data_IF_611386431409
#
_entry.id   IF_611386431409
#
_cell.length_a   1.000
_cell.length_b   1.000
_cell.length_c   1.000
_cell.angle_alpha   90.00
_cell.angle_beta   90.00
_cell.angle_gamma   90.00
#
_symmetry.space_group_name_H-M   'P 1'
#
loop_
_entity.id
_entity.type
_entity.pdbx_description
1 polymer ?
#
# COMPACT_ATOMS: atom_id res chain seq x y z
N UNK A 1 2.30 -25.69 -23.27
CA UNK A 1 3.26 -24.55 -22.59
C UNK A 1 2.42 -23.70 -22.06
N UNK A 2 2.53 -23.86 -20.47
CA UNK A 2 1.41 -22.83 -19.51
C UNK A 2 1.52 -21.28 -20.13
N UNK A 3 0.46 -20.40 -19.81
CA UNK A 3 0.37 -19.42 -20.56
C UNK A 3 1.21 -18.08 -19.84
N UNK A 4 2.32 -17.50 -20.34
CA UNK A 4 3.46 -16.29 -19.44
C UNK A 4 2.00 -15.71 -18.78
N UNK A 5 3.09 -15.25 -17.54
CA UNK A 5 2.45 -15.09 -16.17
C UNK A 5 2.69 -13.39 -16.32
N UNK A 6 2.25 -12.28 -16.22
CA UNK A 6 3.01 -10.64 -15.85
C UNK A 6 2.59 -10.46 -14.35
N UNK A 7 3.41 -9.11 -14.07
CA UNK A 7 2.72 -8.32 -12.92
C UNK A 7 2.60 -6.78 -13.51
N UNK A 8 1.78 -6.75 -13.85
CA UNK A 8 1.59 -5.47 -13.46
C UNK A 8 1.55 -3.83 -12.00
N UNK A 9 1.92 -2.86 -11.84
CA UNK A 9 1.88 -2.01 -11.05
C UNK A 9 1.60 -0.92 -10.99
N UNK A 10 0.80 -0.03 -10.07
CA UNK A 10 0.14 1.54 -9.91
C UNK A 10 0.85 1.52 -8.45
N UNK A 11 1.22 3.25 -8.78
CA UNK A 11 1.32 3.63 -7.48
C UNK A 11 0.80 4.80 -7.37
N UNK A 12 0.33 4.95 -5.57
CA UNK A 12 0.02 6.82 -5.60
C UNK A 12 0.66 7.18 -4.24
N UNK A 13 0.57 7.81 -3.60
CA UNK A 13 0.96 8.86 -1.67
C UNK A 13 -0.27 9.34 -1.63
N UNK A 14 0.55 9.31 -0.39
CA UNK A 14 -0.50 10.30 0.42
C UNK A 14 0.17 10.63 1.80
N UNK A 15 -0.08 11.90 2.39
CA UNK A 15 1.16 12.57 3.56
C UNK A 15 -0.08 12.36 4.88
N UNK A 16 0.62 11.57 5.58
CA UNK A 16 0.07 11.11 6.45
C UNK A 16 1.25 11.55 8.00
N UNK A 17 0.05 11.65 9.30
CA UNK A 17 1.26 11.80 10.37
C UNK A 17 0.74 10.15 11.03
N UNK A 18 1.90 10.14 11.97
CA UNK A 18 1.88 8.82 13.07
C UNK A 18 2.73 9.21 13.92
N UNK A 19 2.73 8.07 14.98
CA UNK A 19 3.51 7.92 16.52
C UNK A 19 3.56 6.56 16.72
N UNK A 20 4.15 6.09 17.77
CA UNK A 20 4.43 4.96 18.70
C UNK A 20 4.86 4.89 19.88
N UNK A 21 3.80 4.76 20.94
CA UNK A 21 3.48 5.12 22.41
C UNK A 21 4.51 4.38 22.89
N UNK A 22 4.67 2.82 22.11
CA UNK A 22 5.28 1.91 22.85
C UNK A 22 6.72 1.27 22.41
N UNK A 23 7.12 2.39 21.25
CA UNK A 23 8.34 2.55 20.68
C UNK A 23 9.49 2.32 21.75
N UNK A 24 10.53 2.43 21.38
CA UNK A 24 11.92 1.92 21.93
C UNK A 24 12.22 3.46 22.73
N UNK A 25 12.24 3.30 24.00
CA UNK A 25 12.87 4.07 24.55
C UNK A 25 14.22 5.09 24.02
N UNK A 26 14.06 7.02 23.95
CA UNK A 26 14.91 7.28 23.42
C UNK A 26 15.03 7.61 21.66
N UNK A 27 13.86 7.21 20.88
CA UNK A 27 14.27 7.19 19.46
C UNK A 27 13.17 8.13 18.96
N UNK A 28 13.32 8.71 18.00
CA UNK A 28 11.99 9.66 17.51
C UNK A 28 10.89 8.87 17.23
N UNK A 29 10.55 8.16 17.81
CA UNK A 29 9.49 7.18 16.68
C UNK A 29 8.32 7.33 17.68
N UNK A 30 8.19 7.53 18.86
CA UNK A 30 7.21 8.44 19.97
C UNK A 30 6.72 9.33 20.02
N UNK A 31 7.83 10.08 19.58
CA UNK A 31 6.94 11.61 19.33
C UNK A 31 6.11 11.80 17.67
N UNK A 32 5.05 12.73 17.96
CA UNK A 32 4.06 13.18 16.68
C UNK A 32 5.05 13.22 15.52
N UNK A 33 5.20 12.71 14.10
CA UNK A 33 5.78 12.77 13.27
C UNK A 33 4.92 12.11 12.09
N UNK A 34 5.23 12.54 10.37
CA UNK A 34 4.95 12.26 9.13
C UNK A 34 5.50 12.20 8.35
N UNK A 35 5.16 11.48 7.33
CA UNK A 35 5.63 11.40 6.22
C UNK A 35 5.14 11.51 4.86
N UNK A 36 5.52 11.44 3.81
CA UNK A 36 5.47 11.53 2.40
C UNK A 36 5.34 10.01 2.22
N UNK A 37 3.85 9.28 2.76
CA UNK A 37 3.90 7.80 1.88
C UNK A 37 3.72 7.69 0.30
N UNK A 38 4.48 6.55 -0.19
CA UNK A 38 4.26 5.81 -1.77
C UNK A 38 3.93 4.50 -1.28
N UNK A 39 2.67 4.36 -1.44
CA UNK A 39 1.95 2.70 -1.87
C UNK A 39 1.94 2.23 -3.40
N UNK A 40 2.11 1.18 -3.46
CA UNK A 40 2.27 0.67 -4.94
C UNK A 40 1.70 -0.66 -4.77
N UNK A 41 0.45 -1.36 -5.74
CA UNK A 41 0.09 -2.25 -5.70
C UNK A 41 0.02 -3.03 -7.05
N UNK A 42 0.48 -4.31 -6.77
CA UNK A 42 1.37 -5.22 -8.08
C UNK A 42 0.13 -6.01 -8.07
N UNK A 43 -0.32 -6.38 -9.22
CA UNK A 43 -1.52 -7.13 -10.02
C UNK A 43 -0.64 -8.48 -10.91
N UNK A 44 -0.80 -9.54 -10.33
CA UNK A 44 -0.25 -10.97 -11.08
C UNK A 44 -0.72 -11.27 -11.96
N UNK A 45 -1.20 -12.08 -13.54
CA UNK A 45 -2.11 -12.96 -13.70
C UNK A 45 -1.31 -13.05 -14.93
N UNK A 46 -1.64 -13.57 -15.66
CA UNK A 46 -1.79 -14.00 -17.34
C UNK A 46 -2.64 -12.64 -17.93
N UNK A 47 -1.93 -12.14 -19.45
CA UNK A 47 -2.94 -11.31 -19.90
C UNK A 47 -4.33 -11.97 -20.92
N UNK A 48 -5.01 -11.43 -20.59
CA UNK A 48 -6.77 -11.68 -20.94
C UNK A 48 -7.30 -10.80 -22.51
N UNK A 49 -7.68 -12.09 -23.06
CA UNK A 49 -8.74 -11.18 -24.22
C UNK A 49 -9.96 -10.89 -23.95
N UNK A 50 -10.04 -9.39 -24.88
CA UNK A 50 -9.91 -8.87 -26.10
C UNK A 50 -8.89 -8.00 -26.10
N UNK A 51 -8.45 -7.47 -24.33
CA UNK A 51 -8.04 -6.20 -24.59
C UNK A 51 -6.14 -7.02 -24.45
N UNK A 52 -6.15 -7.80 -23.89
CA UNK A 52 -4.54 -8.61 -23.40
C UNK A 52 -3.83 -7.95 -22.36
N UNK A 53 -4.34 -7.77 -21.36
CA UNK A 53 -3.48 -6.87 -20.12
C UNK A 53 -4.05 -7.88 -19.13
N UNK A 54 -3.44 -7.91 -17.86
CA UNK A 54 -3.96 -8.66 -16.44
C UNK A 54 -4.70 -8.26 -15.71
N UNK A 55 -4.68 -6.41 -15.46
CA UNK A 55 -5.93 -5.78 -15.39
C UNK A 55 -5.76 -4.43 -15.89
N UNK A 56 -7.43 -3.77 -15.47
CA UNK A 56 -6.69 -2.37 -16.13
C UNK A 56 -6.75 -1.56 -14.86
N UNK A 57 -5.24 -1.04 -15.36
CA UNK A 57 -4.54 -0.30 -14.30
C UNK A 57 -5.46 1.23 -13.91
N UNK A 58 -6.45 1.66 -14.79
CA UNK A 58 -6.78 2.78 -14.38
C UNK A 58 -8.35 2.61 -13.05
N UNK A 59 -8.68 1.02 -13.39
CA UNK A 59 -9.49 0.28 -12.05
C UNK A 59 -8.22 0.31 -10.96
N UNK A 60 -7.18 -0.37 -11.06
CA UNK A 60 -6.60 -0.16 -10.32
C UNK A 60 -5.70 1.31 -9.07
N UNK A 61 -5.68 2.23 -10.23
CA UNK A 61 -5.49 3.86 -9.79
C UNK A 61 -6.25 3.91 -8.98
N UNK A 62 -7.82 3.60 -9.11
CA UNK A 62 -8.71 4.42 -8.98
C UNK A 62 -8.96 4.02 -7.42
N UNK A 63 -8.80 2.42 -7.08
CA UNK A 63 -9.01 1.93 -5.91
C UNK A 63 -7.71 1.90 -5.09
N UNK A 64 -6.58 2.01 -5.64
CA UNK A 64 -5.20 2.48 -4.52
C UNK A 64 -5.37 3.92 -3.90
N UNK A 65 -5.61 4.55 -4.99
CA UNK A 65 -6.38 6.19 -4.58
C UNK A 65 -7.67 6.57 -3.50
N UNK A 66 -8.79 5.60 -3.74
CA UNK A 66 -9.59 5.52 -3.17
C UNK A 66 -9.02 5.27 -1.06
N UNK A 67 -8.05 4.26 -1.36
CA UNK A 67 -7.66 3.73 -0.35
C UNK A 67 -6.45 4.60 0.77
N UNK A 68 -5.72 5.02 -0.45
CA UNK A 68 -5.04 6.33 0.36
C UNK A 68 -5.52 7.75 0.42
N UNK A 69 -6.83 7.92 0.00
CA UNK A 69 -7.21 8.90 0.28
C UNK A 69 -8.28 9.11 1.68
N UNK A 70 -8.31 7.73 2.18
CA UNK A 70 -8.34 7.66 3.63
C UNK A 70 -7.59 8.31 4.75
N UNK A 71 -6.65 8.08 4.36
CA UNK A 71 -5.43 8.15 5.00
C UNK A 71 -4.61 9.75 4.86
N UNK A 72 -4.66 10.27 3.57
CA UNK A 72 -4.23 11.25 3.50
C UNK A 72 -4.88 12.51 4.76
N UNK A 73 -3.62 13.48 4.92
CA UNK A 73 -3.98 14.46 5.48
C UNK A 73 -4.13 14.02 6.75
N UNK A 74 -4.19 12.75 7.27
CA UNK A 74 -4.91 12.30 8.81
C UNK A 74 -3.59 11.89 9.49
N UNK A 75 -4.08 11.26 11.01
CA UNK A 75 -3.50 10.64 11.92
C UNK A 75 -3.52 9.06 11.82
N UNK A 76 -2.47 8.80 11.42
CA UNK A 76 -2.92 6.90 11.10
C UNK A 76 -3.73 6.17 12.23
N UNK A 77 -2.79 6.50 13.37
CA UNK A 77 -3.31 5.71 14.64
C UNK A 77 -5.04 5.87 15.08
N UNK A 78 -5.56 6.75 14.19
CA UNK A 78 -6.71 7.04 14.86
C UNK A 78 -7.86 6.35 13.90
N UNK A 79 -7.48 5.07 12.42
CA UNK A 79 -8.01 4.84 11.68
C UNK A 79 -8.20 3.27 11.93
N UNK A 80 -9.23 2.80 12.52
CA UNK A 80 -9.57 0.87 12.24
C UNK A 80 -8.68 0.23 11.73
N UNK A 81 -7.69 -0.58 12.51
CA UNK A 81 -6.72 -1.45 11.78
C UNK A 81 -5.08 -0.95 11.93
N UNK A 82 -5.07 0.53 11.80
CA UNK A 82 -3.59 1.19 12.27
C UNK A 82 -3.36 1.59 13.43
N UNK A 83 -4.26 1.27 14.74
CA UNK A 83 -3.43 1.70 15.69
C UNK A 83 -2.26 1.32 16.34
N UNK A 84 -1.43 0.65 15.68
CA UNK A 84 0.10 0.53 15.40
C UNK A 84 0.34 0.73 13.88
N UNK A 85 0.82 1.96 13.33
CA UNK A 85 1.26 2.05 11.77
C UNK A 85 2.32 1.98 11.10
N UNK A 86 2.80 1.04 11.67
CA UNK A 86 4.45 0.32 10.61
C UNK A 86 3.95 0.00 9.82
N UNK A 87 4.90 0.02 8.59
CA UNK A 87 4.85 -0.07 7.01
C UNK A 87 4.21 -1.60 6.99
N UNK A 88 4.08 -2.12 7.60
CA UNK A 88 3.91 -3.82 7.48
C UNK A 88 2.27 -3.93 7.94
N UNK A 89 1.67 -2.69 8.66
CA UNK A 89 0.39 -2.83 8.95
C UNK A 89 -0.17 -2.02 8.28
N UNK A 90 0.30 -0.80 7.36
CA UNK A 90 0.02 -0.29 6.28
C UNK A 90 -0.29 -0.56 4.96
N UNK A 91 0.97 -1.97 4.64
CA UNK A 91 0.82 -2.87 3.58
C UNK A 91 -0.15 -3.62 3.99
N UNK A 92 -1.14 -4.26 4.90
CA UNK A 92 -1.63 -5.27 5.29
C UNK A 92 -3.41 -4.25 5.07
N UNK A 93 -3.04 -3.11 5.87
CA UNK A 93 -4.65 -2.06 5.50
C UNK A 93 -4.79 -2.13 4.12
N UNK A 94 -4.19 -1.97 3.21
CA UNK A 94 -3.92 -1.65 1.53
C UNK A 94 -4.12 -2.89 1.17
N UNK A 95 -4.06 -4.10 1.43
CA UNK A 95 -4.23 -5.42 0.96
C UNK A 95 -5.44 -6.00 1.39
N UNK A 96 -5.95 -5.89 2.42
CA UNK A 96 -6.94 -6.04 2.82
C UNK A 96 -8.22 -5.74 2.01
N UNK A 97 -7.81 -4.01 1.61
CA UNK A 97 -9.13 -3.40 0.95
C UNK A 97 -8.93 -3.41 -0.54
N UNK A 98 -8.13 -3.36 -1.22
CA UNK A 98 -7.71 -4.17 -2.74
C UNK A 98 -7.99 -5.98 -2.69
N UNK A 99 -7.87 -6.79 -2.06
CA UNK A 99 -7.98 -8.26 -2.89
C UNK A 99 -9.26 -8.16 -2.86
N UNK A 100 -10.18 -7.92 -2.48
CA UNK A 100 -11.85 -8.05 -2.85
C UNK A 100 -11.84 -7.91 -4.29
N UNK A 101 -11.25 -6.64 -5.20
CA UNK A 101 -11.37 -6.04 -6.12
C UNK A 101 -10.25 -6.90 -7.09
N UNK A 102 -9.28 -6.82 -6.76
CA UNK A 102 -8.18 -7.49 -7.21
C UNK A 102 -7.71 -9.15 -6.99
N UNK A 103 -8.53 -10.31 -7.07
CA UNK A 103 -8.03 -11.47 -7.02
C UNK A 103 -6.40 -12.08 -7.24
N UNK A 104 -6.15 -11.08 -8.14
CA UNK A 104 -5.04 -11.88 -8.75
C UNK A 104 -3.65 -10.51 -7.81
N UNK A 105 -3.84 -9.99 -6.90
CA UNK A 105 -2.90 -8.78 -6.31
C UNK A 105 -1.49 -10.12 -5.37
N UNK A 106 -0.64 -9.90 -6.16
CA UNK A 106 0.39 -10.40 -5.06
C UNK A 106 1.26 -9.35 -4.81
N UNK A 107 1.34 -8.50 -4.87
CA UNK A 107 1.59 -7.61 -3.64
C UNK A 107 1.74 -6.31 -3.43
N UNK A 108 1.90 -5.48 -2.35
CA UNK A 108 1.85 -4.22 -1.99
C UNK A 108 3.10 -3.90 -1.26
N UNK A 109 3.62 -2.85 -1.68
CA UNK A 109 4.74 -1.79 -1.18
C UNK A 109 4.48 -0.46 -1.07
N UNK A 110 4.58 -0.34 1.01
CA UNK A 110 4.76 1.20 1.33
C UNK A 110 6.16 1.44 1.79
N UNK A 111 6.35 2.95 1.13
CA UNK A 111 7.77 3.23 1.39
C UNK A 111 7.36 5.05 1.77
N UNK A 112 8.59 5.10 2.86
CA UNK A 112 9.00 6.48 2.61
C UNK A 112 10.23 7.09 1.78
N UNK A 113 10.02 7.55 0.64
CA UNK A 113 10.65 7.80 -0.41
C UNK A 113 12.05 9.03 0.35
N UNK A 114 11.60 9.97 0.71
CA UNK A 114 12.38 11.11 1.85
C UNK A 114 13.45 10.63 2.42
N UNK A 115 13.19 9.35 2.97
CA UNK A 115 14.36 8.92 3.98
C UNK A 115 14.79 7.42 3.25
N UNK A 116 14.62 6.88 2.39
CA UNK A 116 15.16 5.51 1.84
C UNK A 116 14.22 4.44 2.35
N UNK A 117 13.40 4.64 2.80
CA UNK A 117 12.63 2.75 3.62
C UNK A 117 11.14 2.46 2.95
N UNK A 118 11.20 1.21 3.02
CA UNK A 118 10.12 0.86 2.28
C UNK A 118 9.96 -0.68 3.01
N UNK A 119 8.82 -0.83 2.96
CA UNK A 119 8.23 -2.96 3.34
C UNK A 119 7.53 -3.38 1.67
N UNK A 120 8.26 -4.52 1.75
CA UNK A 120 7.00 -5.32 1.10
C UNK A 120 6.07 -6.78 1.67
N UNK A 121 4.67 -6.47 1.14
CA UNK A 121 3.96 -7.75 1.19
C UNK A 121 3.64 -8.27 -0.01
N UNK A 122 4.40 -9.83 -0.02
CA UNK A 122 4.14 -10.90 -0.51
C UNK A 122 2.88 -11.60 -0.78
N UNK A 123 1.60 -11.82 -1.18
CA UNK A 123 0.76 -12.57 -1.15
C UNK A 123 0.54 -14.26 -1.94
#
# INVERSE_FOLDING_TARGET
>A
MSQPTFEITKAATFDAAHHFPQGPEHRPYSNLHGHSFKVEATVRGPAQEPVGWVADLADLDAALKAVAAQLDHGLLNEKPGLERPTLEHICLYFAERLTPTFPGLSRIVVSRPTIGESCALSL
#
